data_IF_262280879791
#
_entry.id   IF_262280879791
#
_cell.length_a   1.000
_cell.length_b   1.000
_cell.length_c   1.000
_cell.angle_alpha   90.00
_cell.angle_beta   90.00
_cell.angle_gamma   90.00
#
_symmetry.space_group_name_H-M   'P 1'
#
loop_
_entity.id
_entity.type
_entity.pdbx_description
1 polymer ?
#
# COMPACT_ATOMS: atom_id res chain seq x y z
N UNK A 1 16.74 -10.51 28.63
CA UNK A 1 15.37 -10.01 29.50
C UNK A 1 15.61 -10.38 31.00
N UNK A 2 15.59 -10.07 32.08
CA UNK A 2 15.28 -10.24 33.10
C UNK A 2 13.53 -10.64 33.82
N UNK A 3 13.62 -12.12 34.56
CA UNK A 3 12.44 -11.70 34.80
C UNK A 3 12.63 -12.23 36.22
N UNK A 4 11.32 -12.23 37.31
CA UNK A 4 11.44 -12.20 38.28
C UNK A 4 10.26 -13.12 38.74
N UNK A 5 9.99 -13.69 40.00
CA UNK A 5 9.36 -14.37 40.80
C UNK A 5 9.50 -14.20 42.57
N UNK A 6 8.47 -14.25 42.84
CA UNK A 6 8.82 -13.87 44.82
C UNK A 6 8.42 -15.77 45.52
N UNK A 7 9.48 -15.75 45.83
CA UNK A 7 9.53 -16.80 46.76
C UNK A 7 9.43 -16.26 48.00
N UNK A 8 8.25 -16.28 48.82
CA UNK A 8 8.07 -15.94 49.70
C UNK A 8 8.20 -14.66 50.56
N UNK A 9 9.19 -13.72 50.49
CA UNK A 9 9.65 -12.18 50.97
C UNK A 9 10.71 -11.96 50.36
N UNK A 10 11.34 -13.02 49.35
CA UNK A 10 12.57 -12.85 48.22
C UNK A 10 12.27 -12.79 46.85
N UNK A 11 12.77 -11.41 46.27
CA UNK A 11 12.59 -11.66 44.67
C UNK A 11 13.91 -12.27 44.42
N UNK A 12 13.70 -13.22 43.52
CA UNK A 12 14.53 -14.19 42.83
C UNK A 12 14.75 -13.91 41.23
N UNK A 13 15.88 -13.52 40.65
CA UNK A 13 16.14 -13.11 39.26
C UNK A 13 16.40 -14.43 38.95
N UNK A 14 15.40 -14.69 37.60
CA UNK A 14 15.92 -15.59 36.94
C UNK A 14 15.96 -15.28 34.96
N UNK A 15 16.99 -16.43 34.67
CA UNK A 15 17.18 -16.00 33.32
C UNK A 15 16.06 -16.67 32.51
N UNK A 16 15.48 -16.11 31.36
CA UNK A 16 14.45 -16.40 30.57
C UNK A 16 15.76 -16.78 29.18
N UNK A 17 15.16 -18.09 28.93
CA UNK A 17 15.74 -18.21 27.38
C UNK A 17 15.38 -16.97 25.93
N UNK A 18 16.76 -16.34 25.45
CA UNK A 18 16.19 -15.55 24.84
C UNK A 18 15.82 -15.71 22.79
N UNK A 19 15.53 -17.24 22.87
CA UNK A 19 15.13 -17.75 22.03
C UNK A 19 16.08 -18.39 20.93
N UNK A 20 15.79 -18.64 19.81
CA UNK A 20 16.94 -19.16 18.71
C UNK A 20 17.48 -18.43 17.94
N UNK A 21 18.61 -18.51 17.96
CA UNK A 21 19.64 -17.27 16.92
C UNK A 21 19.43 -18.33 15.49
N UNK A 22 19.73 -17.11 15.17
CA UNK A 22 20.07 -17.62 13.89
C UNK A 22 21.16 -16.80 13.30
N UNK A 23 22.24 -17.69 13.02
CA UNK A 23 23.60 -17.32 12.59
C UNK A 23 24.39 -16.62 11.84
N UNK A 24 22.81 -17.02 10.75
CA UNK A 24 23.58 -16.57 8.88
C UNK A 24 22.75 -15.31 8.73
N UNK A 25 21.84 -14.64 9.77
CA UNK A 25 21.19 -13.32 9.61
C UNK A 25 22.07 -12.55 8.99
N UNK A 26 21.63 -11.70 7.71
CA UNK A 26 22.30 -10.82 7.08
C UNK A 26 21.37 -9.30 6.87
N UNK A 27 22.34 -8.27 6.53
CA UNK A 27 21.26 -7.29 5.74
C UNK A 27 20.73 -7.78 4.76
N UNK A 28 19.31 -7.17 3.92
CA UNK A 28 19.25 -7.06 2.67
C UNK A 28 20.00 -6.75 1.62
N UNK A 29 19.91 -7.02 0.71
CA UNK A 29 20.48 -6.25 -0.49
C UNK A 29 19.09 -5.22 -0.72
N UNK A 30 19.77 -3.84 -1.54
CA UNK A 30 18.87 -3.16 -2.39
C UNK A 30 19.56 -2.46 -3.80
N UNK A 31 18.74 -3.66 -4.60
CA UNK A 31 19.56 -2.67 -6.23
C UNK A 31 18.46 -1.58 -6.89
N UNK A 32 19.18 -0.58 -7.33
CA UNK A 32 18.46 0.29 -7.59
C UNK A 32 18.89 0.75 -8.75
N UNK A 33 18.13 1.32 -9.68
CA UNK A 33 18.18 1.42 -11.15
C UNK A 33 17.34 2.50 -11.40
N UNK A 34 18.09 3.99 -11.65
CA UNK A 34 17.61 5.32 -11.83
C UNK A 34 18.29 5.89 -13.25
N UNK A 35 17.02 6.22 -14.31
CA UNK A 35 17.73 7.09 -15.36
C UNK A 35 17.11 8.13 -15.51
N UNK A 36 17.47 9.52 -15.41
CA UNK A 36 17.44 10.49 -15.17
C UNK A 36 17.61 11.51 -16.53
N UNK A 37 17.03 12.50 -17.18
CA UNK A 37 17.11 13.42 -18.22
C UNK A 37 16.77 14.84 -17.89
N UNK A 38 17.69 15.28 -17.42
CA UNK A 38 17.93 17.00 -17.58
C UNK A 38 17.68 17.56 -18.84
N UNK A 39 17.27 18.91 -19.13
CA UNK A 39 16.99 19.70 -20.37
C UNK A 39 16.92 21.42 -19.65
N UNK A 40 17.28 21.94 -21.15
CA UNK A 40 16.93 23.77 -20.53
C UNK A 40 16.83 23.50 -22.38
N UNK A 41 16.08 24.32 -22.77
CA UNK A 41 15.74 24.62 -23.84
C UNK A 41 15.15 26.13 -24.07
N UNK A 42 15.15 26.39 -25.26
CA UNK A 42 15.05 28.27 -25.59
C UNK A 42 15.44 29.33 -24.87
N UNK A 43 17.23 28.79 -24.52
CA UNK A 43 17.80 29.62 -23.43
C UNK A 43 16.92 30.09 -21.95
N UNK A 44 16.46 28.63 -21.53
CA UNK A 44 16.19 29.13 -20.23
C UNK A 44 14.69 29.20 -20.43
N UNK A 45 14.06 29.17 -21.22
CA UNK A 45 12.39 29.45 -21.08
C UNK A 45 12.08 28.48 -20.89
N UNK A 46 11.89 27.03 -20.75
CA UNK A 46 11.15 25.66 -20.39
C UNK A 46 12.83 24.86 -20.23
N UNK A 47 12.76 24.57 -18.72
CA UNK A 47 13.35 23.62 -18.31
C UNK A 47 12.90 22.49 -17.30
N UNK A 48 13.68 21.17 -17.67
CA UNK A 48 12.82 20.19 -16.97
C UNK A 48 13.51 18.84 -16.47
N UNK A 49 13.06 17.99 -15.74
CA UNK A 49 13.72 16.95 -15.41
C UNK A 49 12.41 15.61 -15.84
N UNK A 50 13.20 14.81 -15.81
CA UNK A 50 12.20 13.44 -15.89
C UNK A 50 13.46 12.04 -15.42
N UNK A 51 12.64 11.58 -14.41
CA UNK A 51 13.63 10.22 -13.18
C UNK A 51 12.88 9.64 -13.88
N UNK A 52 12.98 8.37 -13.83
CA UNK A 52 12.72 6.97 -14.08
C UNK A 52 13.71 5.74 -13.32
N UNK A 53 12.59 5.15 -11.89
CA UNK A 53 13.49 4.67 -11.05
C UNK A 53 12.64 2.81 -10.60
N UNK A 54 13.66 2.21 -10.53
CA UNK A 54 13.00 1.03 -9.89
C UNK A 54 14.06 0.27 -9.26
N UNK A 55 13.69 0.06 -7.82
CA UNK A 55 14.01 -0.75 -6.28
C UNK A 55 13.81 -1.84 -6.48
N UNK A 56 14.41 -2.62 -6.14
CA UNK A 56 14.19 -4.06 -5.65
C UNK A 56 14.93 -4.57 -4.27
N UNK A 57 14.51 -4.88 -3.45
CA UNK A 57 15.20 -5.58 -2.07
C UNK A 57 14.60 -6.98 -2.21
N UNK A 58 16.15 -7.65 -1.49
CA UNK A 58 15.56 -8.78 -1.48
C UNK A 58 16.63 -9.34 0.04
N UNK A 59 16.52 -10.20 0.48
CA UNK A 59 16.66 -11.01 2.07
C UNK A 59 16.16 -9.81 2.96
N UNK A 60 14.88 -9.36 2.95
CA UNK A 60 13.96 -8.72 3.97
C UNK A 60 13.70 -9.35 5.27
N UNK A 61 13.87 -9.39 6.36
CA UNK A 61 13.57 -10.35 7.39
C UNK A 61 12.44 -11.04 7.76
N UNK A 62 11.99 -12.09 7.95
CA UNK A 62 10.41 -12.52 8.05
C UNK A 62 11.42 -13.70 9.46
N UNK A 63 9.75 -14.25 9.45
CA UNK A 63 9.75 -15.27 10.62
C UNK A 63 9.61 -16.80 9.30
N UNK A 64 9.62 -17.53 9.52
CA UNK A 64 9.32 -18.94 8.53
C UNK A 64 8.25 -19.44 9.24
N UNK A 65 6.99 -19.05 8.19
CA UNK A 65 5.63 -19.37 8.50
C UNK A 65 4.94 -21.17 9.05
N UNK A 66 5.96 -21.88 9.36
CA UNK A 66 6.27 -23.09 9.92
C UNK A 66 5.89 -22.88 11.03
N UNK A 67 5.27 -23.98 11.62
CA UNK A 67 4.46 -23.61 13.03
C UNK A 67 5.12 -25.02 14.05
N UNK A 68 6.26 -24.40 14.74
CA UNK A 68 6.71 -25.16 15.66
C UNK A 68 5.85 -25.86 16.63
N UNK A 69 5.46 -26.87 16.70
CA UNK A 69 4.91 -27.30 18.25
C UNK A 69 4.96 -26.78 19.19
N UNK A 70 3.81 -26.11 19.74
CA UNK A 70 4.22 -25.48 21.12
C UNK A 70 5.11 -26.27 22.38
N UNK A 71 5.11 -27.36 22.53
CA UNK A 71 6.29 -28.24 22.89
C UNK A 71 7.15 -28.05 23.26
N UNK A 72 7.62 -27.03 21.53
CA UNK A 72 8.93 -26.71 21.70
C UNK A 72 9.56 -25.63 22.33
N UNK A 73 8.67 -25.25 23.01
CA UNK A 73 8.67 -23.79 24.08
C UNK A 73 9.78 -22.68 23.28
N UNK A 74 10.26 -22.48 22.18
CA UNK A 74 10.79 -21.55 21.39
C UNK A 74 9.74 -21.18 20.18
N UNK A 75 9.99 -19.64 19.75
CA UNK A 75 9.92 -18.93 18.48
C UNK A 75 11.12 -19.09 17.35
N UNK A 76 10.56 -19.55 16.23
CA UNK A 76 11.63 -19.66 15.34
C UNK A 76 12.36 -18.59 15.05
N UNK A 77 13.43 -18.05 15.06
CA UNK A 77 14.32 -16.83 14.38
C UNK A 77 14.21 -16.10 13.30
N UNK A 78 14.28 -15.16 13.13
CA UNK A 78 13.87 -14.28 11.74
C UNK A 78 15.37 -15.11 10.74
N UNK A 79 14.80 -14.84 9.57
CA UNK A 79 15.55 -15.09 8.30
C UNK A 79 15.82 -13.90 6.89
N UNK A 80 16.64 -13.96 6.76
CA UNK A 80 16.19 -13.41 5.48
C UNK A 80 15.43 -14.17 3.96
N UNK A 81 14.09 -13.79 4.35
CA UNK A 81 13.28 -14.56 3.23
C UNK A 81 12.48 -13.48 2.33
N UNK A 82 11.95 -12.62 2.59
CA UNK A 82 11.22 -11.57 1.93
C UNK A 82 11.76 -10.81 1.06
N UNK A 83 11.01 -10.42 -0.02
CA UNK A 83 11.12 -9.54 -1.23
C UNK A 83 10.52 -8.43 -1.62
N UNK A 84 10.58 -7.40 -1.70
CA UNK A 84 9.93 -6.38 -2.43
C UNK A 84 10.10 -5.37 -3.60
N UNK A 85 9.56 -4.72 -4.60
CA UNK A 85 9.80 -4.02 -5.24
C UNK A 85 9.20 -2.39 -5.39
N UNK A 86 10.05 -1.12 -5.98
CA UNK A 86 9.36 0.38 -5.68
C UNK A 86 9.98 0.35 -7.15
N UNK A 87 8.49 1.44 -8.14
CA UNK A 87 9.18 1.87 -9.17
C UNK A 87 8.04 2.95 -9.69
N UNK A 88 8.08 4.05 -10.01
CA UNK A 88 7.74 5.23 -10.81
C UNK A 88 8.64 5.89 -11.30
N UNK A 89 8.41 6.99 -11.94
CA UNK A 89 8.55 8.21 -12.66
C UNK A 89 8.30 9.62 -11.77
N UNK A 90 9.04 10.21 -12.09
CA UNK A 90 9.21 11.76 -11.67
C UNK A 90 9.66 12.90 -12.40
N UNK A 91 8.45 13.88 -12.43
CA UNK A 91 8.59 14.57 -13.72
C UNK A 91 8.71 16.07 -13.46
N UNK A 92 9.49 17.12 -14.02
CA UNK A 92 9.63 18.38 -12.86
C UNK A 92 9.33 19.24 -14.35
N UNK A 93 8.43 20.52 -14.43
CA UNK A 93 8.71 20.87 -16.12
C UNK A 93 8.11 22.64 -15.19
N UNK A 94 9.18 23.57 -15.58
CA UNK A 94 9.64 24.93 -15.69
C UNK A 94 9.06 25.78 -16.87
N UNK A 95 8.62 26.33 -16.67
CA UNK A 95 8.46 27.77 -17.52
C UNK A 95 8.50 29.14 -17.30
N UNK A 96 9.83 29.90 -17.64
CA UNK A 96 9.40 31.48 -17.35
C UNK A 96 9.39 32.01 -18.75
N UNK A 97 8.92 33.35 -18.58
CA UNK A 97 8.92 34.25 -20.25
C UNK A 97 8.88 35.72 -19.44
N UNK A 98 8.98 36.67 -20.52
CA UNK A 98 8.54 38.10 -20.47
C UNK A 98 7.69 38.46 -21.22
N UNK A 99 6.27 39.17 -21.36
CA UNK A 99 5.74 39.40 -22.61
C UNK A 99 4.96 40.74 -22.71
N UNK A 100 6.01 41.82 -22.70
CA UNK A 100 5.94 43.33 -21.95
C UNK A 100 6.17 43.34 -20.78
N UNK A 101 5.40 44.16 -19.97
CA UNK A 101 5.83 44.28 -19.06
C UNK A 101 5.47 43.58 -17.73
N UNK A 102 5.00 42.23 -17.78
CA UNK A 102 4.50 40.95 -17.60
C UNK A 102 5.74 40.29 -17.58
N UNK A 103 6.21 39.46 -16.10
CA UNK A 103 6.92 38.42 -16.28
C UNK A 103 6.39 37.33 -15.71
N UNK A 104 6.34 36.31 -15.85
CA UNK A 104 5.64 35.13 -15.41
C UNK A 104 6.54 33.84 -15.16
N UNK A 105 6.35 33.24 -14.14
CA UNK A 105 6.77 31.17 -14.25
C UNK A 105 5.52 30.61 -13.58
N UNK A 106 5.76 29.30 -14.54
CA UNK A 106 5.50 27.80 -14.47
C UNK A 106 5.50 27.06 -14.30
N UNK A 107 5.45 26.32 -13.04
CA UNK A 107 6.13 25.72 -12.65
C UNK A 107 5.27 24.17 -11.90
N UNK A 108 5.64 22.89 -12.50
CA UNK A 108 4.85 22.08 -12.14
C UNK A 108 5.66 20.67 -11.69
N UNK A 109 5.15 19.87 -11.05
CA UNK A 109 5.76 18.54 -10.84
C UNK A 109 4.65 17.34 -11.02
N UNK A 110 5.01 16.22 -10.84
CA UNK A 110 4.27 14.89 -10.93
C UNK A 110 4.88 13.39 -10.41
N UNK A 111 4.70 13.05 -9.70
CA UNK A 111 5.29 11.83 -8.93
C UNK A 111 4.34 10.70 -9.02
N UNK A 112 4.80 9.28 -9.76
CA UNK A 112 3.97 8.16 -9.55
C UNK A 112 5.08 6.79 -8.50
N UNK A 113 4.39 6.57 -7.92
CA UNK A 113 5.52 5.60 -7.02
C UNK A 113 4.46 4.51 -6.99
N UNK A 114 4.62 2.84 -7.01
CA UNK A 114 3.99 2.25 -6.73
C UNK A 114 4.93 0.82 -6.35
N UNK A 115 4.54 0.20 -4.82
CA UNK A 115 5.07 -0.50 -4.01
C UNK A 115 4.92 -2.04 -4.63
N UNK A 116 5.38 -2.84 -4.47
CA UNK A 116 4.62 -4.54 -4.75
C UNK A 116 5.76 -5.03 -4.05
N UNK A 117 4.94 -6.22 -3.44
CA UNK A 117 5.17 -7.37 -2.78
C UNK A 117 5.73 -8.35 -4.27
N UNK A 118 7.42 -8.67 -4.25
CA UNK A 118 7.65 -9.76 -4.70
C UNK A 118 7.21 -10.85 -3.84
N UNK A 119 7.87 -11.41 -2.79
CA UNK A 119 8.18 -12.40 -2.30
C UNK A 119 7.83 -12.09 -0.36
N UNK A 120 6.96 -12.75 -0.13
CA UNK A 120 6.00 -12.48 1.35
C UNK A 120 6.10 -14.28 2.01
N UNK A 121 6.46 -14.13 3.05
CA UNK A 121 6.80 -15.85 3.78
C UNK A 121 5.38 -15.46 4.28
N UNK A 122 4.62 -16.82 4.09
CA UNK A 122 3.56 -17.24 4.93
C UNK A 122 3.42 -18.68 4.68
N UNK A 123 2.34 -18.85 5.48
CA UNK A 123 1.77 -20.80 5.29
C UNK A 123 0.49 -20.55 3.81
N UNK A 124 0.48 -22.10 3.38
CA UNK A 124 -0.88 -22.00 2.84
C UNK A 124 -2.20 -21.78 3.60
N UNK A 125 -3.14 -21.32 2.73
CA UNK A 125 -4.80 -21.25 3.84
C UNK A 125 -5.05 -22.88 3.27
N UNK A 126 -6.61 -23.28 3.99
CA UNK A 126 -6.80 -24.60 4.16
C UNK A 126 -7.38 -24.39 2.19
N UNK A 127 -7.75 -23.74 1.93
CA UNK A 127 -9.08 -23.37 1.02
C UNK A 127 -8.34 -22.82 -0.27
N UNK A 128 -8.73 -22.73 -1.32
CA UNK A 128 -8.44 -21.96 -2.70
C UNK A 128 -8.34 -20.87 -2.63
N UNK A 129 -9.88 -20.29 -2.62
CA UNK A 129 -10.11 -18.95 -2.15
C UNK A 129 -9.38 -17.80 -1.46
N UNK A 130 -9.63 -18.61 0.10
CA UNK A 130 -8.48 -17.61 1.56
C UNK A 130 -7.17 -18.14 0.61
N UNK A 131 -7.02 -18.62 0.23
CA UNK A 131 -5.08 -18.99 -0.42
C UNK A 131 -4.93 -18.16 -1.35
N UNK A 132 -5.91 -17.38 -2.37
CA UNK A 132 -5.45 -16.69 -3.84
C UNK A 132 -6.07 -15.43 -2.68
N UNK A 133 -6.93 -14.97 -1.74
CA UNK A 133 -6.85 -13.63 -1.27
C UNK A 133 -6.09 -13.27 -0.09
N UNK A 134 -5.61 -13.89 0.62
CA UNK A 134 -4.61 -14.05 1.65
C UNK A 134 -2.85 -13.85 0.85
N UNK A 135 -2.92 -14.73 -0.69
CA UNK A 135 -1.76 -14.72 -1.01
C UNK A 135 -0.74 -13.23 -1.72
N UNK A 136 -0.34 -12.39 -0.63
CA UNK A 136 0.40 -11.33 -1.22
C UNK A 136 1.76 -11.15 -1.92
N UNK A 137 2.25 -12.21 -2.52
CA UNK A 137 3.41 -12.48 -3.29
C UNK A 137 2.90 -12.15 -4.83
N UNK A 138 3.91 -11.15 -5.17
CA UNK A 138 3.45 -10.43 -6.87
C UNK A 138 2.49 -9.53 -6.85
N UNK A 139 2.43 -9.09 -5.56
CA UNK A 139 0.52 -7.74 -5.58
C UNK A 139 1.11 -6.61 -5.23
N UNK A 140 0.59 -5.51 -5.46
CA UNK A 140 0.74 -4.18 -5.04
C UNK A 140 0.50 -4.28 -3.35
N UNK A 141 1.62 -2.76 -2.54
CA UNK A 141 1.01 -3.18 -1.28
C UNK A 141 0.37 -1.83 -1.58
N UNK A 142 -0.31 -1.85 -0.30
CA UNK A 142 -1.73 -0.91 -0.01
C UNK A 142 -2.52 -1.13 -1.12
N UNK A 143 -3.34 -1.90 -1.29
CA UNK A 143 -4.31 -2.54 -1.45
C UNK A 143 -5.65 -2.87 -0.98
N UNK A 144 -6.80 -2.53 -0.86
CA UNK A 144 -8.04 -2.59 0.16
C UNK A 144 -9.26 -3.83 -0.37
N UNK A 145 -9.11 -4.58 -0.14
CA UNK A 145 -10.16 -5.85 0.04
C UNK A 145 -11.72 -5.38 0.89
N UNK A 146 -12.45 -5.96 0.24
CA UNK A 146 -13.83 -5.82 0.50
C UNK A 146 -14.71 -6.32 -0.08
N UNK A 147 -16.09 -5.95 0.05
CA UNK A 147 -17.19 -5.65 -0.74
C UNK A 147 -17.48 -4.81 -1.48
N UNK A 148 -17.34 -5.31 -3.14
CA UNK A 148 -17.87 -4.20 -4.14
C UNK A 148 -18.84 -3.97 -3.75
N UNK A 149 -18.98 -2.01 -3.80
CA UNK A 149 -20.55 -1.74 -3.52
C UNK A 149 -21.01 -1.21 -5.29
N UNK A 150 -22.05 -1.39 -5.36
CA UNK A 150 -22.70 -1.96 -6.80
C UNK A 150 -24.03 -0.87 -6.92
N UNK A 151 -24.14 -0.15 -5.66
CA UNK A 151 -25.69 0.76 -5.58
C UNK A 151 -26.15 0.88 -4.20
N UNK A 152 -27.49 0.92 -4.47
CA UNK A 152 -28.22 1.23 -3.34
C UNK A 152 -29.40 0.49 -3.51
N UNK A 153 -29.97 -0.30 -2.70
CA UNK A 153 -31.63 -0.74 -3.07
C UNK A 153 -32.39 0.42 -3.13
N UNK A 154 -33.75 -0.02 -4.66
CA UNK A 154 -34.00 1.30 -4.77
C UNK A 154 -35.48 0.77 -4.38
N UNK A 155 -36.25 -0.73 -4.21
CA UNK A 155 -37.43 -1.09 -3.68
C UNK A 155 -37.32 -2.65 -2.63
N UNK A 156 -38.47 -2.35 -1.33
CA UNK A 156 -38.41 -3.66 -1.35
C UNK A 156 -38.43 -5.01 -2.62
N UNK A 157 -38.88 -5.09 -3.48
CA UNK A 157 -39.11 -5.96 -4.69
C UNK A 157 -37.50 -6.25 -4.97
N UNK A 158 -36.70 -5.43 -5.32
CA UNK A 158 -35.28 -5.14 -5.71
C UNK A 158 -34.42 -6.32 -4.24
N UNK A 159 -34.92 -5.50 -3.25
CA UNK A 159 -34.03 -6.25 -2.16
C UNK A 159 -34.14 -7.91 -1.82
N UNK A 160 -36.04 -8.30 -2.43
CA UNK A 160 -36.18 -9.53 -2.60
C UNK A 160 -35.85 -10.71 -3.48
N UNK A 161 -35.36 -10.08 -4.25
CA UNK A 161 -34.59 -10.73 -5.23
C UNK A 161 -33.51 -10.64 -5.72
N UNK A 162 -32.68 -10.01 -4.49
CA UNK A 162 -31.15 -9.86 -4.57
C UNK A 162 -30.34 -10.61 -4.01
N UNK A 163 -29.36 -10.98 -3.97
CA UNK A 163 -28.37 -12.16 -2.83
C UNK A 163 -28.43 -11.71 -1.90
N UNK A 164 -28.44 -12.53 -0.94
CA UNK A 164 -28.78 -12.64 0.96
C UNK A 164 -27.65 -11.78 1.11
N UNK A 165 -27.57 -10.56 1.87
CA UNK A 165 -26.34 -9.94 2.39
C UNK A 165 -26.48 -9.56 3.62
N UNK A 166 -27.67 -10.04 4.71
CA UNK A 166 -27.28 -9.78 6.03
C UNK A 166 -27.63 -10.94 6.58
N UNK A 167 -27.58 -12.16 6.12
CA UNK A 167 -27.26 -13.28 6.84
C UNK A 167 -29.07 -14.12 6.88
N UNK A 168 -30.11 -13.15 6.77
CA UNK A 168 -31.14 -13.66 7.59
C UNK A 168 -31.89 -12.95 6.13
N UNK A 169 -32.08 -13.48 4.80
CA UNK A 169 -33.27 -13.82 3.74
C UNK A 169 -33.60 -12.07 3.30
N UNK A 170 -32.48 -11.38 3.83
CA UNK A 170 -32.86 -9.96 3.69
C UNK A 170 -33.96 -9.52 4.42
N UNK A 171 -34.15 -10.15 5.47
CA UNK A 171 -35.32 -9.05 6.18
C UNK A 171 -35.27 -7.87 7.25
N UNK A 172 -33.64 -7.55 7.44
CA UNK A 172 -33.47 -6.34 8.15
C UNK A 172 -32.83 -5.25 6.72
N UNK A 173 -33.39 -5.27 5.61
CA UNK A 173 -32.77 -4.39 4.34
C UNK A 173 -34.04 -3.73 4.35
N UNK A 174 -33.52 -2.45 4.03
CA UNK A 174 -34.34 -1.19 3.39
C UNK A 174 -34.60 -0.72 2.58
N UNK A 175 -35.27 -0.59 1.46
CA UNK A 175 -34.62 1.05 0.20
C UNK A 175 -33.67 1.71 0.41
N UNK A 176 -32.45 2.09 0.60
CA UNK A 176 -31.86 2.71 0.46
C UNK A 176 -30.47 2.04 1.61
N UNK A 177 -30.45 0.87 1.45
CA UNK A 177 -29.48 0.47 2.21
C UNK A 177 -28.47 0.19 0.51
N UNK A 178 -26.79 -0.08 1.19
CA UNK A 178 -25.61 -0.80 0.45
C UNK A 178 -25.88 -1.98 -0.18
N UNK A 179 -26.13 -2.44 -1.42
CA UNK A 179 -25.63 -3.36 -2.24
C UNK A 179 -24.71 -3.44 -2.85
N UNK A 180 -24.21 -4.93 -2.30
CA UNK A 180 -22.57 -5.72 -3.10
C UNK A 180 -23.41 -6.25 -4.05
N UNK A 181 -22.12 -6.64 -4.55
CA UNK A 181 -22.11 -7.49 -5.83
C UNK A 181 -21.49 -8.96 -5.17
N UNK A 182 -22.31 -9.95 -5.61
CA UNK A 182 -21.95 -11.22 -5.54
C UNK A 182 -21.09 -12.21 -6.59
N UNK A 183 -20.04 -11.94 -5.76
CA UNK A 183 -18.83 -12.12 -6.84
C UNK A 183 -18.81 -13.75 -6.96
N UNK A 184 -18.90 -14.71 -6.56
CA UNK A 184 -19.02 -15.94 -6.79
C UNK A 184 -20.39 -16.55 -7.22
N UNK A 185 -21.40 -15.63 -7.44
CA UNK A 185 -22.64 -15.94 -7.76
C UNK A 185 -23.69 -17.34 -7.31
N UNK A 186 -22.67 -17.36 -5.80
CA UNK A 186 -23.51 -18.33 -4.96
C UNK A 186 -24.92 -17.90 -4.69
N UNK A 187 -25.56 -16.96 -4.11
CA UNK A 187 -26.39 -15.81 -3.99
C UNK A 187 -26.83 -15.47 -2.25
N UNK A 188 -25.47 -15.64 -1.74
CA UNK A 188 -25.17 -14.89 -0.59
C UNK A 188 -24.15 -14.18 -0.89
N UNK A 189 -23.63 -13.01 -0.11
CA UNK A 189 -23.06 -12.08 0.33
C UNK A 189 -22.10 -12.34 1.65
N UNK A 190 -20.74 -12.88 1.25
CA UNK A 190 -20.26 -13.30 2.35
C UNK A 190 -18.70 -12.78 2.23
N UNK A 191 -17.75 -14.00 3.06
CA UNK A 191 -16.21 -13.59 2.87
C UNK A 191 -16.07 -14.20 1.71
N UNK A 192 -17.05 -15.05 1.00
CA UNK A 192 -16.13 -15.26 -0.38
C UNK A 192 -16.35 -14.26 -1.53
N UNK A 193 -17.31 -13.22 -1.48
CA UNK A 193 -17.27 -12.06 -1.83
C UNK A 193 -16.56 -11.03 -2.02
N UNK A 194 -15.29 -11.16 -1.06
CA UNK A 194 -14.18 -10.30 -0.68
C UNK A 194 -13.32 -10.10 -1.75
N UNK A 195 -13.32 -9.15 -2.71
CA UNK A 195 -12.32 -8.78 -3.71
C UNK A 195 -11.66 -7.69 -3.65
N UNK A 196 -10.57 -7.50 -4.38
CA UNK A 196 -10.00 -6.21 -4.52
C UNK A 196 -10.65 -4.59 -4.91
N UNK A 197 -11.47 -3.89 -4.03
CA UNK A 197 -12.15 -2.74 -4.18
C UNK A 197 -11.28 -1.54 -4.48
N UNK A 198 -10.14 -1.37 -4.15
CA UNK A 198 -9.17 -0.03 -4.31
C UNK A 198 -7.90 -0.51 -3.89
N UNK A 199 -7.28 1.17 -3.85
CA UNK A 199 -6.06 1.50 -3.32
C UNK A 199 -6.10 1.74 -2.32
N UNK A 200 -5.11 1.90 -1.50
CA UNK A 200 -4.98 2.24 0.04
C UNK A 200 -4.58 3.61 0.35
N UNK A 201 -4.46 3.85 1.43
CA UNK A 201 -4.43 5.48 2.07
C UNK A 201 -3.42 6.10 1.48
N UNK A 202 -2.25 5.88 0.89
CA UNK A 202 -1.30 5.91 0.54
C UNK A 202 -1.36 6.62 -0.79
N UNK A 203 -1.10 7.88 -1.43
CA UNK A 203 -1.21 8.37 -2.28
C UNK A 203 -0.51 7.95 -3.43
N UNK A 204 -0.21 7.51 -4.70
CA UNK A 204 0.60 6.68 -5.76
C UNK A 204 0.86 8.01 -6.79
N UNK A 205 0.00 9.17 -6.94
CA UNK A 205 0.40 10.23 -7.66
C UNK A 205 0.24 11.42 -6.69
N UNK A 206 1.12 11.93 -7.10
CA UNK A 206 1.47 13.36 -6.02
C UNK A 206 1.72 14.11 -7.06
N UNK A 207 0.98 15.72 -7.27
CA UNK A 207 1.66 16.70 -8.31
C UNK A 207 1.09 18.25 -7.05
N UNK A 208 1.68 18.86 -8.05
CA UNK A 208 2.12 20.03 -7.57
C UNK A 208 2.31 21.14 -8.76
N UNK A 209 1.61 22.38 -9.20
CA UNK A 209 1.50 23.25 -9.82
C UNK A 209 1.70 24.47 -9.55
N UNK A 210 2.50 25.70 -9.50
CA UNK A 210 2.97 26.90 -9.16
C UNK A 210 2.57 27.71 -10.21
N UNK A 211 1.85 28.66 -9.92
CA UNK A 211 1.63 29.79 -10.86
C UNK A 211 1.97 31.46 -10.49
N UNK A 212 3.52 31.94 -11.51
CA UNK A 212 3.77 33.21 -10.03
C UNK A 212 4.33 34.10 -11.43
N UNK A 213 3.19 35.18 -11.31
CA UNK A 213 3.42 36.65 -12.68
C UNK A 213 3.39 38.04 -11.20
N UNK A 214 4.34 38.69 -12.01
CA UNK A 214 5.11 40.21 -11.74
C UNK A 214 4.25 40.93 -12.84
N UNK A 215 3.59 42.08 -12.66
CA UNK A 215 3.42 43.33 -13.43
C UNK A 215 3.20 44.48 -12.68
N UNK A 216 3.75 45.69 -13.02
CA UNK A 216 3.96 46.59 -12.74
C UNK A 216 4.29 47.37 -11.17
N UNK A 217 4.85 46.14 -10.33
CA UNK A 217 4.84 46.34 -8.88
C UNK A 217 4.06 45.80 -8.57
N UNK A 218 3.15 44.52 -8.92
CA UNK A 218 2.04 44.02 -8.32
C UNK A 218 3.24 42.58 -8.48
N UNK A 219 2.58 41.62 -7.51
CA UNK A 219 2.94 40.55 -7.56
C UNK A 219 2.13 39.33 -7.20
N UNK A 220 2.24 37.93 -7.62
CA UNK A 220 0.82 37.02 -7.24
C UNK A 220 1.69 35.66 -7.68
N UNK A 221 1.34 34.67 -6.51
CA UNK A 221 1.56 33.34 -6.71
C UNK A 221 0.71 32.28 -6.59
N UNK A 222 0.36 31.26 -6.82
CA UNK A 222 -0.64 30.66 -6.46
C UNK A 222 0.08 29.40 -6.69
N UNK A 223 -0.64 28.32 -5.74
CA UNK A 223 0.36 27.20 -5.84
C UNK A 223 -1.51 26.17 -5.71
N UNK A 224 -1.42 24.99 -6.18
CA UNK A 224 -2.18 23.66 -6.10
C UNK A 224 -1.33 22.81 -6.13
N UNK A 225 -1.98 21.67 -4.84
CA UNK A 225 -1.36 20.20 -4.55
C UNK A 225 -2.55 19.53 -4.74
#
# INVERSE_FOLDING_TARGET
PYSSYILGSEVIRTVVPKGLANRNITWYTSDIYNFGLDFDLWHGKLSGTVELFYRHRDGLLATRAESLPSTFGAKLPQENLNSDSNRGFEVQLSHHNKIGELSYDISGNVSYTRAMYNHVERNASLNDNDNWRNNTNNRYKNIWWGYKYIGQFQSEAEIASSPVQDGNGNLTLVPGDLKYEDFNNDGVIDGNDVQLIGRGTTPEIMYGLTLSGQWKGFDLTVFFQ
#
